data_IF_901575377612
#
_entry.id   IF_901575377612
#
_cell.length_a   1.000
_cell.length_b   1.000
_cell.length_c   1.000
_cell.angle_alpha   90.00
_cell.angle_beta   90.00
_cell.angle_gamma   90.00
#
_symmetry.space_group_name_H-M   'P 1'
#
loop_
_entity.id
_entity.type
_entity.pdbx_description
1 polymer ?
#
# COMPACT_ATOMS: atom_id res chain seq x y z
N UNK A 1 -0.59 -2.37 -18.16
CA UNK A 1 -1.62 -1.99 -19.18
C UNK A 1 -1.76 -0.76 -18.96
N UNK A 2 -1.88 0.36 -18.01
CA UNK A 2 -2.15 1.88 -17.69
C UNK A 2 -1.09 2.21 -18.78
N UNK A 3 0.27 1.61 -18.66
CA UNK A 3 1.45 2.26 -18.99
C UNK A 3 1.50 2.15 -20.67
N UNK A 4 1.29 1.26 -20.58
CA UNK A 4 1.32 0.29 -22.86
C UNK A 4 0.09 1.45 -23.62
N UNK A 5 -1.16 1.18 -22.89
CA UNK A 5 -1.99 2.06 -23.32
C UNK A 5 -1.66 3.78 -23.46
N UNK A 6 -0.93 4.41 -22.19
CA UNK A 6 -0.52 5.50 -22.58
C UNK A 6 0.53 5.90 -23.52
N UNK A 7 1.72 5.15 -23.82
CA UNK A 7 2.41 5.05 -24.58
C UNK A 7 1.99 4.82 -25.89
N UNK A 8 1.14 4.18 -26.23
CA UNK A 8 0.26 3.54 -27.74
C UNK A 8 -0.35 5.00 -28.09
N UNK A 9 -1.05 5.76 -26.89
CA UNK A 9 -1.96 6.84 -27.61
C UNK A 9 -0.92 8.11 -27.50
N UNK A 10 0.36 8.36 -26.97
CA UNK A 10 0.74 9.41 -26.66
C UNK A 10 2.33 9.48 -27.92
N UNK A 11 2.00 7.80 -28.21
CA UNK A 11 3.48 7.88 -29.46
C UNK A 11 2.52 8.45 -31.03
N UNK A 12 1.34 8.92 -31.25
CA UNK A 12 0.60 9.06 -32.35
C UNK A 12 0.57 11.64 -31.92
N UNK A 13 0.81 11.22 -30.79
CA UNK A 13 0.96 12.95 -30.72
C UNK A 13 1.96 13.40 -30.44
N UNK A 14 2.56 14.15 -30.83
CA UNK A 14 3.98 14.83 -30.34
C UNK A 14 3.88 16.48 -29.93
N UNK A 15 2.94 16.81 -29.68
CA UNK A 15 2.37 18.22 -29.67
C UNK A 15 1.97 18.36 -28.23
N UNK A 16 1.64 17.30 -27.56
CA UNK A 16 1.09 17.33 -26.08
C UNK A 16 2.20 18.41 -24.97
N UNK A 17 1.56 19.09 -24.40
CA UNK A 17 2.05 19.98 -23.46
C UNK A 17 2.46 18.66 -21.43
N UNK A 18 4.18 18.62 -21.71
CA UNK A 18 3.90 17.73 -20.25
C UNK A 18 3.86 18.08 -19.18
N UNK A 19 3.62 19.38 -19.16
CA UNK A 19 2.60 19.81 -17.72
C UNK A 19 1.26 19.40 -17.61
N UNK A 20 0.25 19.85 -19.10
CA UNK A 20 -1.09 19.30 -19.28
C UNK A 20 -1.33 17.85 -18.56
N UNK A 21 -0.25 16.77 -19.93
CA UNK A 21 0.48 15.34 -19.63
C UNK A 21 0.19 14.74 -17.48
N UNK A 22 0.82 15.64 -17.12
CA UNK A 22 0.82 15.33 -15.50
C UNK A 22 -0.33 15.66 -14.69
N UNK A 23 -0.75 17.08 -15.19
CA UNK A 23 -2.26 17.24 -14.39
C UNK A 23 -3.10 16.01 -14.70
N UNK A 24 -3.38 15.63 -15.97
CA UNK A 24 -4.29 14.91 -16.50
C UNK A 24 -4.03 13.08 -15.77
N UNK A 25 -2.42 13.10 -15.99
CA UNK A 25 -2.26 11.78 -15.16
C UNK A 25 -2.46 11.55 -13.41
N UNK A 26 -2.83 12.84 -13.04
CA UNK A 26 -2.77 12.97 -11.40
C UNK A 26 -4.03 13.17 -11.24
N UNK A 27 -4.99 13.19 -12.13
CA UNK A 27 -6.75 13.80 -12.09
C UNK A 27 -7.15 12.36 -12.25
N UNK A 28 -6.61 11.68 -12.96
CA UNK A 28 -6.18 10.44 -13.78
C UNK A 28 -6.94 9.56 -12.26
N UNK A 29 -5.41 9.39 -11.62
CA UNK A 29 -4.72 8.96 -11.02
C UNK A 29 -5.49 8.99 -9.64
N UNK A 30 -5.99 10.46 -9.38
CA UNK A 30 -6.76 10.55 -8.15
C UNK A 30 -8.06 10.27 -7.89
N UNK A 31 -9.24 10.05 -9.32
CA UNK A 31 -10.18 9.54 -9.68
C UNK A 31 -10.50 8.11 -9.76
N UNK A 32 -9.23 7.18 -9.87
CA UNK A 32 -9.02 5.77 -9.98
C UNK A 32 -8.94 5.48 -8.68
N UNK A 33 -7.74 6.13 -7.64
CA UNK A 33 -7.54 5.85 -6.38
C UNK A 33 -8.59 6.23 -5.67
N UNK A 34 -9.64 6.82 -5.52
CA UNK A 34 -11.04 6.90 -5.17
C UNK A 34 -11.71 5.93 -4.96
N UNK A 35 -11.76 5.65 -6.42
CA UNK A 35 -13.07 4.53 -6.89
C UNK A 35 -12.65 3.00 -6.50
N UNK A 36 -11.84 3.03 -6.49
CA UNK A 36 -10.55 1.67 -6.13
C UNK A 36 -10.78 1.71 -4.80
N UNK A 37 -10.27 2.80 -3.88
CA UNK A 37 -10.78 2.75 -2.37
C UNK A 37 -11.77 2.43 -1.91
N UNK A 38 -12.69 3.15 -2.38
CA UNK A 38 -14.12 3.15 -1.98
C UNK A 38 -14.50 1.82 -2.16
N UNK A 39 -14.51 0.57 -3.27
CA UNK A 39 -14.66 -0.64 -3.53
C UNK A 39 -13.80 -1.26 -2.22
N UNK A 40 -13.03 -0.95 -2.39
CA UNK A 40 -11.90 -1.83 -1.32
C UNK A 40 -12.62 -1.97 0.18
N UNK A 41 -13.02 -0.47 0.72
CA UNK A 41 -13.50 -0.20 1.68
C UNK A 41 -14.98 -0.94 1.98
N UNK A 42 -16.35 -0.97 0.90
CA UNK A 42 -17.08 -1.22 0.82
C UNK A 42 -17.09 -3.04 0.87
N UNK A 43 -16.29 -3.69 -0.05
CA UNK A 43 -16.15 -4.67 -0.08
C UNK A 43 -15.77 -5.37 1.01
N UNK A 44 -15.01 -4.80 2.18
CA UNK A 44 -14.48 -5.55 3.36
C UNK A 44 -14.98 -5.12 4.48
N UNK A 45 -15.82 -3.69 3.85
CA UNK A 45 -16.93 -3.79 5.57
C UNK A 45 -18.02 -4.27 5.38
N UNK A 46 -18.95 -4.66 4.04
CA UNK A 46 -20.18 -4.87 3.95
C UNK A 46 -20.15 -6.14 2.95
N UNK A 47 -19.24 -6.53 2.07
CA UNK A 47 -19.76 -7.76 1.32
C UNK A 47 -18.71 -9.07 1.94
N UNK A 48 -18.10 -9.34 2.72
CA UNK A 48 -16.83 -10.36 3.06
C UNK A 48 -16.26 -9.65 4.61
N UNK A 49 -16.72 -8.88 5.55
CA UNK A 49 -16.43 -8.39 6.51
C UNK A 49 -15.08 -9.63 7.34
N UNK A 50 -15.51 -10.99 7.12
CA UNK A 50 -14.98 -11.78 7.67
C UNK A 50 -13.56 -12.25 6.79
N UNK A 51 -12.96 -11.48 6.03
CA UNK A 51 -11.71 -12.22 5.62
C UNK A 51 -10.87 -11.22 6.18
N UNK A 52 -11.04 -10.36 6.87
CA UNK A 52 -10.33 -9.24 7.73
C UNK A 52 -10.11 -9.83 9.25
N UNK A 53 -11.48 -10.48 9.52
CA UNK A 53 -11.28 -10.83 10.37
C UNK A 53 -10.65 -12.70 10.38
N UNK A 54 -10.85 -13.15 9.48
CA UNK A 54 -10.22 -14.13 9.90
C UNK A 54 -8.35 -14.16 9.41
N UNK A 55 -8.13 -13.07 8.85
CA UNK A 55 -6.99 -12.64 8.83
C UNK A 55 -6.01 -12.22 9.98
N UNK A 56 -7.01 -11.32 10.73
CA UNK A 56 -6.90 -11.26 11.65
C UNK A 56 -6.53 -11.97 12.73
N UNK A 57 -7.62 -13.27 13.09
CA UNK A 57 -7.45 -14.38 13.99
C UNK A 57 -5.97 -14.74 13.68
N UNK A 58 -5.84 -15.51 12.59
CA UNK A 58 -4.78 -16.01 11.96
C UNK A 58 -3.22 -15.32 11.99
N UNK A 59 -3.26 -14.47 12.33
CA UNK A 59 -1.94 -13.09 12.95
C UNK A 59 -2.03 -13.59 14.28
N UNK A 60 -3.22 -13.31 14.97
CA UNK A 60 -3.26 -13.19 16.77
C UNK A 60 -2.65 -14.65 16.87
N UNK A 61 -3.27 -16.07 16.07
CA UNK A 61 -2.41 -17.12 16.41
C UNK A 61 -0.83 -17.57 15.79
N UNK A 62 -0.43 -16.70 14.63
CA UNK A 62 0.72 -16.74 14.93
C UNK A 62 2.16 -16.05 15.61
N UNK A 63 0.90 -14.91 16.24
CA UNK A 63 2.11 -14.52 17.18
C UNK A 63 1.81 -15.35 18.40
N UNK A 64 1.17 -16.10 18.82
CA UNK A 64 1.14 -17.16 19.94
C UNK A 64 1.81 -18.54 19.44
N UNK A 65 2.50 -18.57 18.64
CA UNK A 65 3.24 -19.57 18.10
C UNK A 65 4.52 -19.70 18.97
N UNK A 66 4.96 -20.90 19.95
CA UNK A 66 5.83 -21.00 20.84
C UNK A 66 7.14 -20.31 19.82
N UNK A 67 7.14 -20.71 18.36
CA UNK A 67 8.63 -20.07 17.79
C UNK A 67 8.56 -19.20 17.62
N UNK A 68 7.87 -18.13 17.56
CA UNK A 68 7.49 -16.64 17.70
C UNK A 68 7.75 -16.22 19.03
N UNK A 69 7.48 -17.24 20.40
CA UNK A 69 7.77 -16.14 21.63
C UNK A 69 9.15 -16.79 21.91
N UNK A 70 10.12 -17.44 20.97
CA UNK A 70 11.56 -18.03 20.59
C UNK A 70 12.36 -16.82 20.35
N UNK A 71 11.40 -16.37 18.56
CA UNK A 71 12.47 -15.80 18.14
C UNK A 71 12.41 -14.00 18.49
N UNK A 72 11.29 -13.61 20.10
CA UNK A 72 11.38 -12.66 20.70
C UNK A 72 12.19 -12.47 21.55
N UNK A 73 12.59 -13.71 21.99
CA UNK A 73 13.74 -13.26 23.10
C UNK A 73 14.88 -13.27 22.36
N UNK A 74 14.96 -14.07 21.44
CA UNK A 74 16.19 -14.21 20.70
C UNK A 74 17.33 -12.76 20.16
N UNK A 75 15.53 -11.95 19.69
CA UNK A 75 15.54 -10.44 19.17
C UNK A 75 16.36 -9.73 20.54
N UNK A 76 15.50 -10.02 21.64
CA UNK A 76 16.00 -9.13 22.71
C UNK A 76 17.17 -9.09 23.59
N UNK A 77 17.79 -10.57 23.28
CA UNK A 77 19.12 -10.73 23.50
C UNK A 77 20.13 -10.08 22.81
N UNK A 78 19.74 -10.43 21.75
CA UNK A 78 20.60 -9.61 20.74
C UNK A 78 21.03 -8.06 20.31
N UNK A 79 19.85 -7.61 20.99
CA UNK A 79 19.78 -5.97 20.99
C UNK A 79 19.13 -5.45 22.28
N UNK A 80 20.16 -5.95 23.25
CA UNK A 80 19.04 -5.55 25.04
C UNK A 80 18.66 -4.04 24.70
N UNK A 81 19.71 -3.00 24.22
CA UNK A 81 19.39 -1.48 24.51
C UNK A 81 18.25 -0.70 23.84
N UNK A 82 17.97 -1.97 22.97
CA UNK A 82 16.69 -1.42 21.78
C UNK A 82 14.89 -1.75 22.61
N UNK A 83 15.54 -2.86 23.35
CA UNK A 83 14.21 -3.67 23.71
C UNK A 83 14.51 -3.31 25.53
N UNK A 84 15.12 -2.58 25.85
CA UNK A 84 15.30 -2.10 27.50
C UNK A 84 13.89 -1.87 28.38
N UNK A 85 14.00 -3.27 29.34
CA UNK A 85 12.37 -3.02 30.73
C UNK A 85 11.47 -4.34 29.14
N UNK A 86 11.36 -4.37 28.05
CA UNK A 86 9.99 -4.99 28.01
C UNK A 86 10.64 -6.92 27.56
N UNK A 87 9.46 -7.13 28.41
CA UNK A 87 9.76 -8.58 27.70
C UNK A 87 9.27 -9.45 26.24
N UNK A 88 10.22 -10.58 26.40
CA UNK A 88 9.29 -10.96 25.33
C UNK A 88 7.52 -11.41 24.94
N UNK A 89 7.04 -11.13 26.23
CA UNK A 89 5.65 -10.99 26.26
C UNK A 89 5.29 -9.69 25.70
N UNK A 90 5.78 -8.90 26.62
CA UNK A 90 5.01 -7.49 25.74
C UNK A 90 5.25 -7.36 24.84
N UNK A 91 6.07 -8.15 23.77
CA UNK A 91 6.37 -7.93 22.20
C UNK A 91 5.30 -8.45 21.57
N UNK A 92 5.04 -9.55 21.63
CA UNK A 92 3.42 -10.43 21.49
C UNK A 92 2.35 -9.77 21.83
N UNK A 93 1.95 -9.06 22.47
CA UNK A 93 0.88 -8.24 23.01
C UNK A 93 0.95 -6.95 22.04
N UNK A 94 2.06 -5.87 22.08
CA UNK A 94 2.07 -5.09 21.56
C UNK A 94 1.67 -5.28 19.78
N UNK A 95 2.09 -6.61 19.23
CA UNK A 95 2.16 -6.91 18.01
C UNK A 95 0.98 -7.45 17.81
N UNK A 96 -0.19 -8.19 19.06
CA UNK A 96 -1.49 -8.49 18.83
C UNK A 96 -1.88 -6.97 19.08
N UNK A 97 -1.75 -6.12 19.89
CA UNK A 97 -2.62 -4.92 19.75
C UNK A 97 -2.33 -4.20 18.41
N UNK A 98 -1.22 -4.00 18.01
CA UNK A 98 -0.85 -3.44 16.52
C UNK A 98 -2.07 -4.42 14.99
N UNK A 99 -1.91 -5.38 15.03
CA UNK A 99 -2.51 -6.21 13.92
C UNK A 99 -4.13 -5.87 14.34
N UNK A 100 -4.83 -5.87 15.80
CA UNK A 100 -6.02 -5.51 16.31
C UNK A 100 -6.19 -3.72 15.80
N UNK A 101 -5.28 -3.20 15.78
CA UNK A 101 -5.58 -1.30 15.38
C UNK A 101 -5.48 -1.64 13.94
N UNK A 102 -4.22 -1.58 12.99
CA UNK A 102 -4.11 -1.46 11.36
C UNK A 102 -4.96 -2.02 10.69
N UNK A 103 -5.77 -3.32 11.02
CA UNK A 103 -6.59 -4.11 10.25
C UNK A 103 -8.31 -3.57 10.63
N UNK A 104 -8.45 -2.50 11.38
CA UNK A 104 -9.50 -1.95 11.52
C UNK A 104 -9.64 -1.24 9.90
N UNK A 105 -11.18 -1.21 9.22
CA UNK A 105 -11.79 -0.70 8.22
C UNK A 105 -11.20 0.89 8.14
N UNK A 106 -11.50 1.91 9.47
CA UNK A 106 -10.92 3.22 9.74
C UNK A 106 -9.42 3.48 9.05
N UNK A 107 -8.65 2.31 9.58
CA UNK A 107 -7.12 2.21 9.14
C UNK A 107 -6.73 2.00 7.60
N UNK A 108 -7.57 1.00 7.80
CA UNK A 108 -7.01 0.08 6.58
C UNK A 108 -7.35 1.39 4.81
N UNK A 109 -8.47 2.05 5.06
CA UNK A 109 -9.27 2.92 4.23
C UNK A 109 -7.81 3.82 3.49
N UNK A 110 -7.81 4.84 4.48
CA UNK A 110 -6.78 5.47 4.17
C UNK A 110 -5.08 5.58 3.83
N UNK A 111 -4.77 3.98 4.60
CA UNK A 111 -3.52 3.64 4.00
C UNK A 111 -3.90 2.96 2.15
N UNK A 112 -4.86 2.18 2.60
CA UNK A 112 -4.94 1.79 0.68
C UNK A 112 -4.58 2.98 -0.19
N UNK A 113 -6.16 4.14 0.40
CA UNK A 113 -5.93 5.34 -0.76
C UNK A 113 -4.48 5.89 -0.66
N UNK A 114 -3.72 6.34 0.31
CA UNK A 114 -2.45 6.68 0.19
C UNK A 114 -1.59 5.59 -1.10
N UNK A 115 -1.55 4.53 -0.70
CA UNK A 115 -0.84 3.72 -1.40
C UNK A 115 -1.68 3.73 -3.04
N UNK A 116 -2.63 3.83 -3.15
CA UNK A 116 -2.94 3.95 -4.77
C UNK A 116 -2.42 4.98 -5.02
N UNK A 117 -2.76 6.61 -4.53
CA UNK A 117 -2.51 7.82 -4.56
C UNK A 117 -0.61 7.94 -5.34
N UNK A 118 0.00 7.22 -4.24
CA UNK A 118 1.31 7.20 -3.98
C UNK A 118 2.01 6.27 -5.78
N UNK A 119 1.62 5.26 -6.05
CA UNK A 119 1.82 4.52 -6.94
C UNK A 119 1.24 4.95 -7.94
N UNK A 120 -0.12 5.79 -8.52
CA UNK A 120 -0.60 6.77 -9.39
C UNK A 120 0.63 7.82 -9.65
N UNK A 121 0.86 8.16 -8.45
CA UNK A 121 1.85 9.30 -8.91
C UNK A 121 3.58 8.63 -9.49
N UNK A 122 3.58 8.02 -8.65
CA UNK A 122 5.20 6.84 -9.26
C UNK A 122 4.62 6.61 -11.15
N UNK A 123 3.59 6.79 -11.57
CA UNK A 123 3.28 5.56 -12.72
C UNK A 123 3.39 6.94 -13.63
N UNK A 124 2.18 7.70 -13.26
CA UNK A 124 2.61 9.37 -13.71
C UNK A 124 3.91 9.99 -14.33
N UNK A 125 5.04 9.93 -13.64
CA UNK A 125 6.21 10.06 -13.62
C UNK A 125 7.17 9.17 -14.43
N UNK A 126 6.58 7.90 -14.33
CA UNK A 126 7.37 6.82 -15.42
C UNK A 126 6.54 7.08 -16.49
N UNK A 127 5.36 7.26 -16.91
CA UNK A 127 4.41 8.25 -18.27
C UNK A 127 5.86 8.67 -18.72
N UNK A 128 5.91 9.71 -17.88
CA UNK A 128 6.06 11.27 -18.44
C UNK A 128 7.68 11.22 -18.85
N UNK A 129 8.32 10.26 -18.35
CA UNK A 129 9.76 9.77 -18.71
C UNK A 129 9.93 8.84 -19.72
N UNK A 130 8.84 8.07 -19.95
CA UNK A 130 9.06 6.99 -21.12
C UNK A 130 8.10 7.86 -22.52
N UNK A 131 7.46 8.83 -22.21
CA UNK A 131 7.21 9.67 -23.46
C UNK A 131 8.34 10.65 -23.85
N UNK A 132 8.96 11.07 -22.39
CA UNK A 132 10.13 11.89 -23.34
C UNK A 132 11.24 11.09 -24.16
N UNK A 133 11.81 9.78 -23.82
CA UNK A 133 12.06 8.94 -24.27
C UNK A 133 12.17 8.32 -25.99
N UNK A 134 10.53 8.33 -26.02
CA UNK A 134 9.92 7.77 -27.01
C UNK A 134 9.58 8.77 -27.98
N UNK A 135 9.70 10.16 -27.43
CA UNK A 135 8.73 10.87 -28.29
C UNK A 135 9.98 11.18 -29.41
N UNK A 136 8.98 10.78 -30.42
CA UNK A 136 10.32 10.99 -31.91
C UNK A 136 10.75 12.55 -32.30
N UNK A 137 12.24 12.52 -32.23
CA UNK A 137 12.64 14.39 -32.44
C UNK A 137 12.70 14.36 -34.23
N UNK A 138 11.75 15.32 -33.93
CA UNK A 138 10.90 16.09 -35.35
C UNK A 138 12.20 17.19 -36.32
#
# INVERSE_FOLDING_TARGET
LIIAIVLAVNYQNPTISRIDNLKKGILISIVFSLSISFYFYSYHKWINPEFLENKKQSLIELSENPETLRQAKLNINSNPDFYNGKSAQDLLEMQQENINDILKPAKVFPISLFSFLFLGMISTLIISLLTNLFQKKT
#
